data_IF_743104620939
#
_entry.id   IF_743104620939
#
_cell.length_a   1.000
_cell.length_b   1.000
_cell.length_c   1.000
_cell.angle_alpha   90.00
_cell.angle_beta   90.00
_cell.angle_gamma   90.00
#
_symmetry.space_group_name_H-M   'P 1'
#
loop_
_entity.id
_entity.type
_entity.pdbx_description
1 polymer ?
#
# COMPACT_ATOMS: atom_id res chain seq x y z
N UNK A 1 -7.92 46.96 22.58
CA UNK A 1 -7.02 46.70 21.81
C UNK A 1 -7.48 45.35 21.26
N UNK A 2 -8.35 45.36 20.11
CA UNK A 2 -9.00 43.85 20.01
C UNK A 2 -8.09 43.67 18.71
N UNK A 3 -7.11 42.29 19.19
CA UNK A 3 -6.60 41.67 17.90
C UNK A 3 -7.74 40.46 16.88
N UNK A 4 -8.01 41.48 15.77
CA UNK A 4 -8.59 40.90 14.76
C UNK A 4 -8.10 39.28 14.35
N UNK A 5 -8.51 38.25 14.45
CA UNK A 5 -7.73 37.03 13.91
C UNK A 5 -8.71 37.05 12.90
N UNK A 6 -7.94 37.34 11.70
CA UNK A 6 -8.11 37.43 10.22
C UNK A 6 -8.57 36.13 10.05
N UNK A 7 -9.75 35.38 10.06
CA UNK A 7 -10.27 34.10 9.45
C UNK A 7 -9.54 34.18 7.72
N UNK A 8 -8.51 33.50 7.41
CA UNK A 8 -8.13 33.38 5.95
C UNK A 8 -9.00 31.96 5.39
N UNK A 9 -10.18 32.62 4.65
CA UNK A 9 -10.83 31.31 4.13
C UNK A 9 -10.14 30.62 2.54
N UNK A 10 -8.81 31.19 2.80
CA UNK A 10 -8.08 30.85 1.64
C UNK A 10 -6.84 29.59 2.33
N UNK A 11 -6.65 29.28 3.90
CA UNK A 11 -6.01 28.38 4.52
C UNK A 11 -6.91 27.06 4.27
N UNK A 12 -8.43 27.04 4.19
CA UNK A 12 -9.39 26.14 4.31
C UNK A 12 -9.37 25.31 2.87
N UNK A 13 -9.18 26.28 1.74
CA UNK A 13 -9.01 25.85 0.26
C UNK A 13 -7.84 24.98 0.18
N UNK A 14 -6.88 25.18 0.57
CA UNK A 14 -5.38 24.40 0.13
C UNK A 14 -5.39 23.65 1.55
N UNK A 15 -6.21 23.33 2.22
CA UNK A 15 -6.70 21.80 3.09
C UNK A 15 -7.43 20.96 2.31
N UNK A 16 -7.70 21.14 1.52
CA UNK A 16 -9.01 20.34 0.52
C UNK A 16 -8.15 19.77 -0.88
N UNK A 17 -6.57 19.47 -0.50
CA UNK A 17 -6.48 18.43 -1.31
C UNK A 17 -7.05 17.26 -0.89
N UNK A 18 -7.95 17.30 -1.46
CA UNK A 18 -8.67 15.61 -1.85
C UNK A 18 -8.12 14.89 -1.03
N UNK A 19 -8.53 13.91 0.16
CA UNK A 19 -8.09 13.17 1.31
C UNK A 19 -8.43 12.15 0.64
N UNK A 20 -6.78 11.57 -0.32
CA UNK A 20 -6.84 9.99 -0.56
C UNK A 20 -6.78 9.69 0.12
N UNK A 21 -7.72 8.82 0.35
CA UNK A 21 -8.35 7.61 1.21
C UNK A 21 -7.39 6.51 0.19
N UNK A 22 -6.06 6.14 1.15
CA UNK A 22 -5.77 4.90 0.32
C UNK A 22 -6.18 3.56 0.64
N UNK A 23 -6.54 3.21 1.84
CA UNK A 23 -7.50 2.29 2.36
C UNK A 23 -8.27 1.92 1.74
N UNK A 24 -8.99 2.82 1.05
CA UNK A 24 -10.78 2.50 0.28
C UNK A 24 -9.90 1.86 -1.51
N UNK A 25 -8.92 2.98 -1.47
CA UNK A 25 -8.20 2.68 -2.48
C UNK A 25 -7.60 0.88 -3.18
N UNK A 26 -6.82 0.42 -1.75
CA UNK A 26 -6.20 -0.69 -1.92
C UNK A 26 -7.37 -1.46 -1.56
N UNK A 27 -8.25 -1.41 -0.95
CA UNK A 27 -9.38 -2.67 -0.91
C UNK A 27 -10.32 -2.55 -2.17
N UNK A 28 -10.73 -1.63 -2.90
CA UNK A 28 -11.13 -1.56 -4.04
C UNK A 28 -10.18 -2.26 -5.39
N UNK A 29 -8.82 -2.11 -5.76
CA UNK A 29 -8.08 -2.65 -6.70
C UNK A 29 -7.94 -4.13 -5.75
N UNK A 30 -7.92 -4.54 -4.47
CA UNK A 30 -8.35 -6.03 -4.04
C UNK A 30 -9.08 -6.44 -4.37
N UNK A 31 -10.59 -5.62 -4.60
CA UNK A 31 -12.02 -6.53 -4.93
C UNK A 31 -11.47 -6.21 -6.75
N UNK A 32 -11.26 -5.65 -7.68
CA UNK A 32 -10.95 -5.97 -8.91
C UNK A 32 -10.01 -6.80 -9.12
N UNK A 33 -8.97 -7.45 -8.17
CA UNK A 33 -8.42 -8.70 -8.21
C UNK A 33 -8.52 -10.02 -8.28
N UNK A 34 -9.41 -9.96 -7.00
CA UNK A 34 -10.32 -10.79 -6.90
C UNK A 34 -11.18 -10.99 -7.91
N UNK A 35 -11.99 -10.80 -8.31
CA UNK A 35 -12.90 -10.60 -9.20
C UNK A 35 -12.42 -11.22 -10.98
N UNK A 36 -11.16 -10.45 -10.91
CA UNK A 36 -10.13 -10.80 -12.15
C UNK A 36 -9.69 -12.38 -11.64
N UNK A 37 -8.98 -12.59 -10.93
CA UNK A 37 -8.49 -14.07 -10.76
C UNK A 37 -9.69 -14.60 -10.41
N UNK A 38 -10.86 -14.94 -10.19
CA UNK A 38 -12.10 -15.76 -10.11
C UNK A 38 -12.38 -16.05 -11.49
N UNK A 39 -12.55 -14.62 -12.47
CA UNK A 39 -12.88 -14.28 -13.99
C UNK A 39 -12.29 -15.58 -14.53
N UNK A 40 -10.83 -15.46 -14.33
CA UNK A 40 -9.61 -15.89 -15.85
C UNK A 40 -10.00 -17.42 -15.61
N UNK A 41 -10.61 -18.16 -14.41
CA UNK A 41 -10.51 -19.67 -14.02
C UNK A 41 -12.47 -19.76 -14.58
N UNK A 42 -13.15 -19.05 -14.71
CA UNK A 42 -14.16 -19.50 -15.32
C UNK A 42 -14.14 -19.62 -17.07
N UNK A 43 -14.86 -20.51 -17.40
CA UNK A 43 -15.14 -20.48 -18.96
C UNK A 43 -15.92 -19.59 -19.88
N UNK A 44 -15.12 -18.17 -20.07
CA UNK A 44 -15.63 -17.47 -20.41
C UNK A 44 -15.81 -17.23 -21.84
N UNK A 45 -16.51 -16.84 -22.48
CA UNK A 45 -16.57 -16.12 -24.10
C UNK A 45 -15.36 -15.08 -24.58
N UNK A 46 -14.29 -15.76 -24.75
CA UNK A 46 -13.06 -14.81 -25.52
C UNK A 46 -13.68 -13.39 -26.30
N UNK A 47 -14.20 -13.40 -26.83
CA UNK A 47 -15.11 -12.39 -27.50
C UNK A 47 -15.71 -11.70 -26.73
N UNK A 48 -16.23 -12.11 -25.74
CA UNK A 48 -16.69 -10.66 -24.93
C UNK A 48 -16.00 -10.21 -24.08
N UNK A 49 -14.89 -10.82 -23.40
CA UNK A 49 -14.25 -10.89 -21.62
C UNK A 49 -12.96 -10.34 -22.38
N UNK A 50 -12.19 -11.31 -23.13
CA UNK A 50 -10.42 -11.05 -23.06
C UNK A 50 -10.19 -9.59 -23.14
N UNK A 51 -10.78 -8.51 -23.63
CA UNK A 51 -10.09 -7.37 -23.63
C UNK A 51 -10.46 -6.66 -22.70
N UNK A 52 -11.30 -6.89 -21.46
CA UNK A 52 -11.77 -6.36 -20.42
C UNK A 52 -10.83 -6.95 -19.41
N UNK A 53 -10.53 -8.52 -19.28
CA UNK A 53 -9.43 -9.18 -18.55
C UNK A 53 -7.99 -8.34 -18.85
N UNK A 54 -7.72 -8.25 -19.89
CA UNK A 54 -6.22 -7.65 -20.45
C UNK A 54 -6.70 -6.09 -19.92
N UNK A 55 -7.34 -5.05 -20.30
CA UNK A 55 -7.49 -4.09 -19.47
C UNK A 55 -7.26 -4.24 -18.16
N UNK A 56 -8.12 -4.73 -17.37
CA UNK A 56 -8.01 -4.89 -15.72
C UNK A 56 -6.74 -5.21 -15.12
N UNK A 57 -5.71 -5.75 -15.75
CA UNK A 57 -4.54 -6.06 -15.75
C UNK A 57 -3.57 -5.15 -16.02
N UNK A 58 -3.75 -4.17 -16.87
CA UNK A 58 -2.74 -3.54 -16.88
C UNK A 58 -3.59 -1.92 -16.42
N UNK A 59 -4.48 -2.03 -15.83
CA UNK A 59 -5.03 -1.31 -14.93
C UNK A 59 -4.60 -1.07 -13.53
N UNK A 60 -4.91 -2.30 -13.20
CA UNK A 60 -3.88 -2.64 -11.93
C UNK A 60 -2.30 -2.48 -11.64
N UNK A 61 -1.40 -3.02 -12.73
CA UNK A 61 -0.54 -2.77 -12.67
C UNK A 61 -0.28 -1.21 -12.95
N UNK A 62 -0.67 -0.22 -13.21
CA UNK A 62 -0.59 0.90 -13.41
C UNK A 62 -1.45 1.85 -11.66
N UNK A 63 -2.28 1.56 -11.28
CA UNK A 63 -2.96 1.95 -10.07
C UNK A 63 -2.18 0.78 -8.81
N UNK A 64 -1.36 0.17 -8.57
CA UNK A 64 -0.86 -0.48 -7.51
C UNK A 64 0.89 0.58 -7.90
N UNK A 65 0.91 0.90 -8.75
CA UNK A 65 2.60 1.54 -8.69
C UNK A 65 2.04 3.16 -8.28
N UNK A 66 1.50 3.20 -9.21
CA UNK A 66 0.97 5.13 -8.51
C UNK A 66 -0.22 4.92 -7.03
N UNK A 67 -0.12 3.30 -6.12
CA UNK A 67 -0.44 4.10 -5.12
C UNK A 67 0.80 3.99 -4.38
N UNK A 68 1.64 2.95 -4.45
CA UNK A 68 2.57 3.05 -3.92
C UNK A 68 3.49 3.99 -4.02
N UNK A 69 4.06 5.00 -4.70
CA UNK A 69 4.56 6.30 -5.25
C UNK A 69 4.05 6.97 -3.87
N UNK A 70 2.62 7.27 -4.43
CA UNK A 70 1.77 8.55 -3.46
C UNK A 70 2.11 8.17 -2.12
N UNK A 71 2.13 6.92 -1.49
CA UNK A 71 2.38 6.66 0.13
C UNK A 71 3.92 6.94 0.36
N UNK A 72 4.73 6.58 -0.59
CA UNK A 72 5.97 6.95 -0.74
C UNK A 72 6.39 8.46 -0.42
N UNK A 73 5.82 8.98 -0.96
CA UNK A 73 6.04 10.49 -1.05
C UNK A 73 5.37 10.96 0.43
N UNK A 74 4.49 10.41 1.36
CA UNK A 74 3.81 10.95 2.54
C UNK A 74 4.52 10.10 3.78
N UNK A 75 5.24 10.48 4.19
CA UNK A 75 5.91 9.82 5.14
C UNK A 75 4.86 10.32 6.83
N UNK A 76 4.39 11.38 6.65
CA UNK A 76 3.51 11.28 7.69
C UNK A 76 2.11 10.97 7.67
N UNK A 77 2.18 9.79 6.61
CA UNK A 77 0.48 9.47 6.54
C UNK A 77 0.42 8.48 7.59
N UNK A 78 -1.21 8.69 8.16
CA UNK A 78 -1.67 8.17 8.78
C UNK A 78 -1.77 6.99 8.72
N UNK A 79 -1.33 5.68 9.45
CA UNK A 79 -2.10 4.28 9.46
C UNK A 79 -0.89 3.88 8.13
N UNK A 80 0.31 4.60 7.73
CA UNK A 80 1.24 4.61 6.63
C UNK A 80 2.04 2.87 6.38
N UNK A 81 2.42 2.32 7.80
CA UNK A 81 2.62 1.19 7.75
C UNK A 81 1.38 -0.12 7.38
N UNK A 82 0.30 0.36 7.74
CA UNK A 82 -0.68 -0.69 7.47
C UNK A 82 -0.97 -0.65 5.90
N UNK A 83 -1.50 0.80 5.27
CA UNK A 83 -0.86 0.57 3.34
C UNK A 83 -0.22 0.17 3.14
N UNK A 84 0.73 0.46 3.53
CA UNK A 84 1.71 -0.80 2.74
C UNK A 84 1.98 -1.79 3.25
N UNK A 85 1.83 -2.47 3.95
CA UNK A 85 1.45 -4.05 4.32
C UNK A 85 0.22 -4.11 3.25
N UNK A 86 -0.91 -3.72 3.09
CA UNK A 86 -2.27 -3.89 2.42
C UNK A 86 -1.63 -3.97 1.22
N UNK A 87 -0.99 -2.98 0.91
CA UNK A 87 -0.38 -2.67 -0.59
C UNK A 87 0.83 -3.91 -0.97
N UNK A 88 1.61 -4.48 -0.47
CA UNK A 88 2.71 -5.33 -0.25
C UNK A 88 1.78 -6.79 -0.78
N UNK A 89 0.96 -7.27 0.12
CA UNK A 89 -0.24 -8.39 -0.14
C UNK A 89 -1.02 -8.37 -1.26
N UNK A 90 -1.45 -7.48 -1.79
CA UNK A 90 -1.91 -6.86 -3.41
C UNK A 90 -1.21 -7.24 -4.28
N UNK A 91 0.10 -6.91 -4.30
CA UNK A 91 1.26 -6.63 -5.32
C UNK A 91 1.55 -8.23 -5.20
N UNK A 92 1.82 -8.93 -4.01
CA UNK A 92 2.38 -9.89 -4.22
C UNK A 92 1.17 -11.21 -5.09
N UNK A 93 -0.20 -10.37 -4.37
CA UNK A 93 -1.17 -11.61 -4.98
C UNK A 93 -1.59 -11.58 -6.65
N UNK A 94 -0.99 -10.06 -7.06
CA UNK A 94 -1.42 -9.82 -8.22
C UNK A 94 -0.41 -10.29 -9.25
N UNK A 95 1.11 -10.37 -8.21
CA UNK A 95 1.77 -11.48 -9.36
C UNK A 95 2.32 -12.58 -8.93
N UNK A 96 1.64 -13.43 -8.14
CA UNK A 96 0.73 -15.00 -8.26
C UNK A 96 -0.42 -15.25 -9.22
N UNK A 97 -0.93 -14.26 -9.51
CA UNK A 97 -1.93 -14.17 -10.62
C UNK A 97 -1.73 -14.48 -12.01
N UNK A 98 -0.18 -13.67 -12.32
CA UNK A 98 0.19 -13.10 -13.19
C UNK A 98 1.16 -14.76 -13.57
N UNK A 99 1.63 -15.12 -12.43
CA UNK A 99 2.40 -16.32 -12.70
C UNK A 99 1.01 -17.96 -13.05
N UNK A 100 0.19 -18.08 -12.57
CA UNK A 100 -0.67 -18.82 -13.06
C UNK A 100 -1.29 -18.88 -14.69
N UNK A 101 -1.49 -17.65 -14.82
CA UNK A 101 -1.98 -16.89 -15.85
C UNK A 101 -0.18 -17.78 -17.37
N UNK A 102 0.73 -17.14 -16.82
CA UNK A 102 2.00 -16.70 -18.02
C UNK A 102 2.33 -18.91 -17.94
N UNK A 103 2.03 -19.29 -16.72
CA UNK A 103 2.22 -20.58 -16.39
C UNK A 103 1.05 -21.69 -17.28
N UNK A 104 -0.11 -21.31 -17.60
CA UNK A 104 -1.21 -21.69 -18.66
C UNK A 104 -2.11 -22.53 -17.83
N UNK A 105 -2.18 -22.46 -16.00
CA UNK A 105 -2.36 -23.32 -15.35
C UNK A 105 -4.28 -22.73 -15.19
N UNK A 106 -4.88 -22.12 -15.99
CA UNK A 106 -5.97 -21.24 -16.56
C UNK A 106 -7.08 -21.66 -17.97
N UNK A 107 -8.32 -21.80 -17.47
CA UNK A 107 -8.37 -22.04 -18.91
C UNK A 107 -8.56 -21.03 -20.14
N UNK A 108 -8.12 -19.49 -19.54
CA UNK A 108 -7.85 -18.44 -21.05
C UNK A 108 -6.84 -18.04 -20.97
N UNK A 109 -5.77 -18.93 -20.45
CA UNK A 109 -3.88 -19.14 -20.86
C UNK A 109 -3.94 -18.56 -22.26
N UNK A 110 -4.51 -19.92 -22.87
CA UNK A 110 -3.97 -19.57 -25.06
C UNK A 110 -4.83 -18.35 -25.08
N UNK A 111 -5.13 -17.31 -24.81
CA UNK A 111 -6.35 -16.73 -25.68
C UNK A 111 -5.10 -15.12 -25.08
N UNK A 112 -4.32 -15.52 -24.10
CA UNK A 112 -3.48 -14.46 -23.59
C UNK A 112 -2.05 -14.86 -24.08
N UNK A 113 -1.58 -15.60 -24.49
CA UNK A 113 -0.22 -15.95 -24.83
C UNK A 113 0.25 -14.85 -25.71
N UNK A 114 -0.46 -13.91 -26.61
CA UNK A 114 0.03 -13.11 -26.88
C UNK A 114 1.00 -12.18 -26.15
N UNK A 115 0.17 -11.59 -24.88
CA UNK A 115 0.42 -10.75 -23.67
C UNK A 115 1.76 -11.33 -22.97
N UNK A 116 1.87 -12.89 -22.80
CA UNK A 116 2.57 -13.30 -21.60
C UNK A 116 4.07 -13.33 -21.63
N UNK A 117 4.54 -12.15 -22.38
CA UNK A 117 6.28 -11.48 -22.02
C UNK A 117 5.92 -10.42 -21.14
N UNK A 118 4.81 -9.50 -21.68
CA UNK A 118 4.40 -8.45 -20.82
C UNK A 118 4.02 -8.79 -19.72
N UNK A 119 3.35 -9.57 -19.67
CA UNK A 119 2.58 -10.39 -18.41
C UNK A 119 3.82 -10.93 -17.12
N UNK A 120 4.83 -11.29 -17.89
CA UNK A 120 6.38 -11.44 -16.83
C UNK A 120 6.46 -10.04 -16.88
N UNK A 121 7.36 -9.17 -17.32
CA UNK A 121 7.17 -7.84 -17.26
C UNK A 121 6.91 -7.56 -16.00
N UNK A 122 5.38 -7.26 -16.23
CA UNK A 122 4.50 -6.87 -15.13
C UNK A 122 4.58 -7.85 -13.66
N UNK A 123 4.67 -9.13 -13.63
CA UNK A 123 5.14 -10.07 -12.35
C UNK A 123 5.93 -9.39 -11.46
N UNK A 124 7.43 -9.44 -12.81
CA UNK A 124 8.58 -9.54 -12.55
C UNK A 124 8.35 -7.96 -11.35
N UNK A 125 7.85 -6.34 -12.00
CA UNK A 125 8.46 -5.57 -11.31
C UNK A 125 7.40 -5.32 -10.19
N UNK A 126 6.12 -6.11 -10.04
CA UNK A 126 5.38 -6.07 -8.94
C UNK A 126 6.23 -7.33 -7.73
N UNK A 127 6.65 -7.99 -8.11
CA UNK A 127 7.84 -9.01 -7.10
C UNK A 127 9.22 -7.73 -6.67
N UNK A 128 9.75 -7.04 -7.74
CA UNK A 128 10.62 -5.97 -7.18
C UNK A 128 9.34 -4.83 -6.43
N UNK A 129 8.27 -4.42 -6.68
CA UNK A 129 8.01 -2.90 -5.84
C UNK A 129 7.62 -4.06 -4.56
N UNK A 130 7.00 -5.15 -4.09
CA UNK A 130 6.83 -6.08 -3.03
C UNK A 130 8.00 -6.12 -2.17
N UNK A 131 9.01 -6.60 -2.98
CA UNK A 131 10.53 -6.44 -1.91
C UNK A 131 10.70 -5.16 -1.54
N UNK A 132 10.71 -4.24 -2.52
CA UNK A 132 10.58 -2.70 -1.84
C UNK A 132 9.79 -2.18 -0.77
N UNK A 133 8.83 -2.66 -0.90
CA UNK A 133 8.17 -1.95 0.38
C UNK A 133 7.89 -3.09 1.66
N UNK A 134 8.74 -4.25 1.32
CA UNK A 134 9.25 -5.52 2.63
C UNK A 134 10.13 -4.34 3.60
N UNK A 135 11.01 -4.08 2.26
CA UNK A 135 12.30 -3.34 2.96
C UNK A 135 12.17 -1.74 3.52
N UNK A 136 10.84 -1.08 3.34
CA UNK A 136 10.32 -0.05 3.54
C UNK A 136 9.90 -0.25 5.34
N UNK A 137 8.98 -1.52 5.44
CA UNK A 137 8.08 -2.06 6.70
C UNK A 137 9.52 -2.20 7.27
N UNK A 138 10.47 -3.20 6.80
CA UNK A 138 11.39 -3.55 7.90
C UNK A 138 12.30 -2.72 8.72
N UNK A 139 12.46 -1.46 7.78
CA UNK A 139 13.16 -0.16 8.33
C UNK A 139 12.92 0.24 9.09
N UNK A 140 11.14 0.51 9.21
CA UNK A 140 10.22 1.67 10.12
C UNK A 140 10.56 0.63 11.26
N UNK A 141 10.01 -0.94 11.26
CA UNK A 141 9.81 -1.40 12.66
C UNK A 141 11.39 -1.71 13.24
N UNK A 142 12.43 -1.72 12.83
CA UNK A 142 13.49 -1.27 13.37
C UNK A 142 13.60 0.19 14.17
N UNK A 143 13.44 1.03 13.62
CA UNK A 143 13.44 2.61 14.23
C UNK A 143 12.47 2.41 15.30
N UNK A 144 11.17 2.03 15.32
CA UNK A 144 10.40 2.07 16.53
C UNK A 144 11.04 1.13 17.80
N UNK A 145 11.80 0.47 17.58
CA UNK A 145 12.11 -0.90 18.45
C UNK A 145 13.59 -0.06 18.97
N UNK A 146 14.32 0.64 18.28
CA UNK A 146 15.53 1.13 19.01
C UNK A 146 14.90 2.71 19.80
N UNK A 147 13.68 3.11 19.29
CA UNK A 147 13.27 4.38 19.73
C UNK A 147 12.23 4.08 21.32
N UNK A 148 11.46 2.46 21.27
CA UNK A 148 11.02 2.03 22.20
C UNK A 148 12.28 1.61 23.70
N UNK A 149 13.54 1.14 23.21
CA UNK A 149 14.49 1.10 23.68
C UNK A 149 15.52 2.09 24.65
N UNK A 150 15.12 2.84 24.10
CA UNK A 150 15.96 4.43 24.71
C UNK A 150 15.21 5.10 25.40
N UNK A 151 15.21 4.80 26.49
CA UNK A 151 14.77 6.00 27.52
C UNK A 151 15.66 6.61 28.05
N UNK A 152 15.38 8.16 27.66
CA UNK A 152 16.99 9.15 28.40
C UNK A 152 17.11 9.24 29.71
N UNK A 153 18.58 9.38 29.99
CA UNK A 153 18.98 9.56 31.15
C UNK A 153 17.74 10.87 31.88
N UNK A 154 17.47 11.30 31.50
CA UNK A 154 16.81 12.63 31.89
C UNK A 154 14.87 12.33 32.23
N UNK A 155 14.72 11.13 31.38
CA UNK A 155 13.76 10.67 31.43
C UNK A 155 13.62 9.59 33.05
N UNK A 156 14.83 8.75 32.83
CA UNK A 156 14.83 7.66 34.04
C UNK A 156 15.63 8.75 35.29
N UNK A 157 15.93 9.61 35.42
CA UNK A 157 16.02 10.88 36.33
C UNK A 157 14.52 11.48 36.96
N UNK A 158 13.75 10.95 36.32
CA UNK A 158 12.61 11.21 36.68
C UNK A 158 11.54 10.75 37.17
N UNK A 159 11.68 9.12 36.56
CA UNK A 159 10.94 7.88 36.78
C UNK A 159 11.80 7.70 38.73
N UNK A 160 12.93 8.16 39.00
CA UNK A 160 13.85 7.77 40.38
C UNK A 160 13.43 8.93 41.42
N UNK A 161 12.98 10.00 40.67
CA UNK A 161 12.85 11.06 41.29
C UNK A 161 11.42 10.96 42.61
N UNK A 162 10.41 10.20 41.53
CA UNK A 162 9.45 10.04 42.25
C UNK A 162 9.35 9.05 43.01
N UNK A 163 10.25 7.70 43.37
CA UNK A 163 10.31 7.02 44.40
C UNK A 163 10.78 7.91 45.44
N UNK A 164 11.61 8.64 45.51
CA UNK A 164 12.77 9.16 46.23
C UNK A 164 11.23 10.52 47.14
N UNK A 165 10.60 11.18 46.37
CA UNK A 165 9.54 12.05 47.42
C UNK A 165 8.51 10.73 48.23
N UNK A 166 7.85 9.91 47.77
CA UNK A 166 6.89 8.83 49.12
C UNK A 166 7.43 8.48 50.31
N UNK A 167 9.15 8.50 51.10
CA UNK A 167 9.10 7.97 51.99
C UNK A 167 9.65 9.53 52.96
N UNK A 168 9.22 10.73 53.27
CA UNK A 168 9.17 11.43 53.94
C UNK A 168 8.44 12.36 54.25
N UNK A 169 7.26 11.48 55.13
CA UNK A 169 6.48 11.99 56.03
C UNK A 169 5.98 10.93 56.93
#
# INVERSE_FOLDING_TARGET
>A
MSREVCYNPKIEKEVMEKQINFGDNIFFLTLILKGLSSGVRLSLDNDLFLDKLVEDIFFLEGSIEKVFELIKQRVLLIDRLGHLKNLETLSSDFAALLEEITLGNIPVAEHLAAFSDRFNSIKDNQHKLASEIRGIIHDTDQSETIEEDMVSQEEFEFLLAEENEENND
#
